data_IF_729005713750
#
_entry.id   IF_729005713750
#
_cell.length_a   1.000
_cell.length_b   1.000
_cell.length_c   1.000
_cell.angle_alpha   90.00
_cell.angle_beta   90.00
_cell.angle_gamma   90.00
#
_symmetry.space_group_name_H-M   'P 1'
#
loop_
_entity.id
_entity.type
_entity.pdbx_description
1 polymer ?
#
# COMPACT_ATOMS: atom_id res chain seq x y z
N UNK A 1 -1.30 1.41 8.28
CA UNK A 1 -0.45 2.91 7.60
C UNK A 1 -1.38 4.18 8.31
N UNK A 2 -0.67 4.97 8.95
CA UNK A 2 -1.12 6.59 9.77
C UNK A 2 -0.56 7.03 8.65
N UNK A 3 -1.63 8.58 8.71
CA UNK A 3 -1.50 9.40 7.54
C UNK A 3 -0.24 10.44 7.60
N UNK A 4 0.08 10.30 8.77
CA UNK A 4 1.76 11.06 8.59
C UNK A 4 2.78 10.14 8.59
N UNK A 5 3.02 8.94 8.45
CA UNK A 5 3.65 8.34 8.38
C UNK A 5 3.98 8.43 6.35
N UNK A 6 3.03 8.46 5.65
CA UNK A 6 2.70 8.91 4.02
C UNK A 6 2.86 9.96 3.90
N UNK A 7 3.08 11.25 4.71
CA UNK A 7 3.28 12.77 4.40
C UNK A 7 4.77 12.68 4.21
N UNK A 8 5.53 12.20 5.16
CA UNK A 8 6.92 12.20 5.61
C UNK A 8 7.89 11.56 4.60
N UNK A 9 7.61 10.62 3.79
CA UNK A 9 8.13 9.74 2.80
C UNK A 9 7.81 10.41 1.57
N UNK A 10 9.47 10.32 0.72
CA UNK A 10 9.77 10.62 -0.16
C UNK A 10 8.90 10.36 -1.45
N UNK A 11 8.74 10.78 -2.52
CA UNK A 11 8.10 9.78 -3.55
C UNK A 11 8.23 8.84 -3.94
N UNK A 12 9.62 8.22 -4.15
CA UNK A 12 10.91 7.12 -4.46
C UNK A 12 10.33 6.47 -3.52
N UNK A 13 10.56 6.83 -1.79
CA UNK A 13 9.95 5.80 -0.72
C UNK A 13 8.61 5.00 -0.78
N UNK A 14 7.52 5.97 -1.21
CA UNK A 14 6.57 5.70 -1.39
C UNK A 14 6.33 4.59 -2.40
N UNK A 15 7.02 4.99 -3.60
CA UNK A 15 6.97 3.77 -4.87
C UNK A 15 7.83 2.41 -4.25
N UNK A 16 8.35 2.66 -3.50
CA UNK A 16 9.45 0.98 -2.95
C UNK A 16 8.20 0.51 -2.29
N UNK A 17 7.55 1.66 -1.11
CA UNK A 17 6.63 1.15 -0.55
C UNK A 17 5.58 0.25 -0.88
N UNK A 18 5.20 0.60 -2.24
CA UNK A 18 3.81 0.08 -3.28
C UNK A 18 4.58 -1.41 -3.82
N UNK A 19 5.47 -1.56 -4.33
CA UNK A 19 6.13 -2.77 -4.52
C UNK A 19 6.47 -3.44 -3.34
N UNK A 20 6.93 -3.57 -1.88
CA UNK A 20 7.04 -4.56 -0.88
C UNK A 20 5.34 -4.50 -0.57
N UNK A 21 4.69 -3.47 -0.62
CA UNK A 21 3.15 -4.23 -0.43
C UNK A 21 2.44 -5.19 -1.47
N UNK A 22 2.92 -4.94 -2.52
CA UNK A 22 2.04 -5.87 -3.47
C UNK A 22 2.80 -7.32 -3.34
N UNK A 23 3.98 -7.38 -3.14
CA UNK A 23 5.25 -8.77 -2.62
C UNK A 23 4.58 -9.72 -1.42
N UNK A 24 4.42 -8.83 -0.28
CA UNK A 24 3.41 -9.08 0.70
C UNK A 24 1.84 -9.87 0.54
N UNK A 25 1.44 -9.02 -0.14
CA UNK A 25 0.15 -9.07 -0.72
C UNK A 25 0.01 -10.86 -1.24
N UNK A 26 1.05 -10.65 -2.75
CA UNK A 26 0.89 -11.70 -3.20
C UNK A 26 1.48 -13.01 -2.27
N UNK A 27 2.37 -12.88 -1.28
CA UNK A 27 2.37 -13.97 -0.47
C UNK A 27 1.47 -14.45 -0.31
N UNK A 28 0.56 -13.07 1.06
CA UNK A 28 -0.39 -13.56 1.53
C UNK A 28 -1.68 -14.51 0.89
N UNK A 29 -1.96 -13.93 -0.32
CA UNK A 29 -2.93 -14.70 -1.37
C UNK A 29 -2.49 -15.98 -1.67
N UNK A 30 -0.93 -16.58 -1.66
CA UNK A 30 -0.62 -17.58 -1.85
C UNK A 30 -0.87 -18.15 -0.70
N UNK A 31 -0.65 -17.74 0.81
CA UNK A 31 -0.97 -18.03 1.87
C UNK A 31 -3.07 -18.43 2.00
N UNK A 32 -4.01 -17.54 1.66
CA UNK A 32 -4.75 -17.88 1.97
C UNK A 32 -5.14 -18.90 0.82
N UNK A 33 -4.83 -19.12 -0.52
CA UNK A 33 -4.86 -19.82 -1.99
C UNK A 33 -4.78 -21.46 -0.75
N UNK A 34 -3.85 -21.44 0.14
CA UNK A 34 -3.80 -22.92 1.00
C UNK A 34 -4.38 -23.40 1.69
N UNK A 35 -6.14 -22.44 2.00
CA UNK A 35 -6.76 -22.43 3.05
C UNK A 35 -6.65 -21.61 4.58
N UNK A 36 -5.87 -20.95 4.58
CA UNK A 36 -5.29 -20.30 5.63
C UNK A 36 -6.38 -19.45 6.21
N UNK A 37 -7.34 -19.23 6.65
CA UNK A 37 -8.45 -18.12 6.92
C UNK A 37 -7.95 -17.00 7.92
N UNK A 38 -7.00 -17.04 8.47
CA UNK A 38 -6.46 -15.64 9.38
C UNK A 38 -6.16 -15.44 8.72
N UNK A 39 -5.31 -15.33 7.61
CA UNK A 39 -4.83 -13.82 6.88
C UNK A 39 -5.51 -13.23 6.09
N UNK A 40 -6.82 -13.61 5.62
CA UNK A 40 -8.20 -13.15 5.21
C UNK A 40 -8.26 -11.35 5.70
N UNK A 41 -8.14 -11.36 7.26
CA UNK A 41 -8.03 -9.85 7.98
C UNK A 41 -7.20 -8.88 7.40
N UNK A 42 -5.90 -9.76 7.70
CA UNK A 42 -4.27 -9.07 7.73
C UNK A 42 -4.33 -8.88 5.30
N UNK A 43 -4.84 -9.56 4.49
CA UNK A 43 -4.76 -9.04 3.45
C UNK A 43 -5.70 -7.91 3.39
N UNK A 44 -6.97 -7.97 3.62
CA UNK A 44 -8.07 -6.35 3.95
C UNK A 44 -7.22 -5.30 4.44
N UNK A 45 -6.18 -5.84 5.66
CA UNK A 45 -5.27 -4.22 5.96
C UNK A 45 -4.29 -3.55 4.97
N UNK A 46 -3.88 -5.23 4.30
CA UNK A 46 -2.99 -4.45 3.64
C UNK A 46 -3.01 -3.96 2.35
N UNK A 47 -4.49 -3.97 1.85
CA UNK A 47 -4.97 -3.71 0.53
C UNK A 47 -5.32 -2.39 0.79
N UNK A 48 -6.11 -2.08 1.97
CA UNK A 48 -6.32 -0.92 2.77
C UNK A 48 -5.38 0.37 2.57
N UNK A 49 -4.21 -0.43 3.36
CA UNK A 49 -2.37 -0.03 3.27
C UNK A 49 -1.65 0.71 2.01
N UNK A 50 -2.52 -0.11 0.99
CA UNK A 50 -1.49 0.10 -0.39
C UNK A 50 -2.28 1.34 -1.54
N UNK A 51 -3.60 1.27 -0.98
CA UNK A 51 -4.53 2.22 -1.19
C UNK A 51 -4.24 3.42 -0.89
N UNK A 52 -4.07 3.48 0.37
CA UNK A 52 -3.82 5.18 0.98
C UNK A 52 -2.04 5.24 0.36
N UNK A 53 -1.25 4.65 -0.09
CA UNK A 53 0.15 4.86 -0.49
C UNK A 53 -0.31 5.37 -2.06
N UNK A 54 -1.00 4.84 -2.50
CA UNK A 54 -1.08 5.54 -3.67
C UNK A 54 -1.73 6.44 -4.14
N UNK A 55 -2.85 6.81 -3.21
CA UNK A 55 -3.90 7.90 -2.58
C UNK A 55 -2.68 8.89 -2.73
N UNK A 56 -1.90 9.01 -1.68
CA UNK A 56 -1.30 9.74 -1.31
C UNK A 56 0.03 10.44 -2.52
N UNK A 57 0.77 9.30 -3.00
CA UNK A 57 1.21 9.64 -4.54
C UNK A 57 0.31 10.38 -5.67
N UNK A 58 -0.84 10.24 -5.60
CA UNK A 58 -2.04 10.90 -6.86
C UNK A 58 -2.21 12.02 -6.35
N UNK A 59 -2.19 12.38 -4.80
CA UNK A 59 -2.14 13.27 -4.49
C UNK A 59 -1.04 14.20 -4.49
N UNK A 60 0.04 14.45 -4.64
CA UNK A 60 0.97 14.87 -4.78
C UNK A 60 1.15 15.57 -6.38
N UNK A 61 0.89 14.51 -7.44
CA UNK A 61 1.16 14.49 -8.50
C UNK A 61 -0.21 15.42 -9.76
N UNK A 62 -1.49 15.36 -8.79
CA UNK A 62 -2.86 16.45 -8.78
C UNK A 62 -2.02 17.96 -8.22
N UNK A 63 -1.48 18.05 -7.32
CA UNK A 63 -1.21 19.24 -6.73
C UNK A 63 0.14 20.06 -7.59
N UNK A 64 0.99 19.15 -8.21
CA UNK A 64 2.50 19.51 -8.97
C UNK A 64 1.58 19.86 -10.43
N UNK A 65 0.51 19.18 -10.64
CA UNK A 65 -0.18 19.40 -11.75
C UNK A 65 -1.08 20.64 -12.51
N UNK A 66 -1.62 21.29 -10.71
CA UNK A 66 -2.20 22.36 -10.55
C UNK A 66 -1.30 23.66 -10.34
N UNK A 67 0.15 23.49 -10.33
CA UNK A 67 0.67 24.99 -10.40
C UNK A 67 1.31 25.03 -11.42
#
# INVERSE_FOLDING_TARGET
MKAEELLDMSDDQLRAKIEELKESLFRMRFKLSLGNTDVVKEVRIQRKDLARVKTALRQREIAASRA
#
